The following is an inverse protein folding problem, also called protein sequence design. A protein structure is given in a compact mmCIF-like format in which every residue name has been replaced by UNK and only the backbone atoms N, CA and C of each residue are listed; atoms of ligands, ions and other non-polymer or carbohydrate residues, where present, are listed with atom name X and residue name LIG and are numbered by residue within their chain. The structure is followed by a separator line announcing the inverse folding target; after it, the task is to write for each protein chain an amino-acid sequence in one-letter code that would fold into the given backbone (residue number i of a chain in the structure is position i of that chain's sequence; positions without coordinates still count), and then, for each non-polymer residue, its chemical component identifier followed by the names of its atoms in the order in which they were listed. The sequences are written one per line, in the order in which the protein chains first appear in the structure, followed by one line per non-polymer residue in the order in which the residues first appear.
data_IF_381552830472
#
_entry.id   IF_381552830472
#
_cell.length_a   1.000
_cell.length_b   1.000
_cell.length_c   1.000
_cell.angle_alpha   90.00
_cell.angle_beta   90.00
_cell.angle_gamma   90.00
#
_symmetry.space_group_name_H-M   'P 1'
#
loop_
_entity.id
_entity.type
_entity.pdbx_description
1 polymer ?
#
# COMPACT_ATOMS: atom_id res chain seq x y z
N UNK A 1 4.22 -15.86 7.99
CA UNK A 1 2.76 -14.87 7.61
C UNK A 1 2.96 -14.24 5.88
N UNK A 2 2.13 -14.20 5.30
CA UNK A 2 2.23 -13.51 4.16
C UNK A 2 1.48 -12.64 3.96
N UNK A 3 1.79 -11.85 3.00
CA UNK A 3 1.21 -10.16 3.50
C UNK A 3 -0.53 -10.22 3.35
N UNK A 4 -1.30 -9.38 3.36
CA UNK A 4 -2.46 -8.41 3.23
C UNK A 4 -2.23 -7.37 1.88
N UNK A 5 -2.91 -7.93 0.69
CA UNK A 5 -2.91 -6.76 -0.74
C UNK A 5 -3.48 -5.98 0.02
N UNK A 6 -3.56 -4.78 -0.33
CA UNK A 6 -4.03 -3.22 -0.49
C UNK A 6 -3.94 -3.43 -2.23
N UNK A 7 -4.80 -3.32 -2.99
CA UNK A 7 -4.99 -3.22 -4.24
C UNK A 7 -6.09 -1.35 -4.16
N UNK A 8 -5.12 -0.55 -4.62
CA UNK A 8 -5.72 0.87 -4.91
C UNK A 8 -6.07 1.13 -6.65
N UNK A 9 -7.47 1.66 -6.51
CA UNK A 9 -7.40 1.71 -8.19
C UNK A 9 -7.00 3.27 -8.08
N UNK A 10 -6.46 4.11 -8.84
CA UNK A 10 -5.93 5.57 -9.05
C UNK A 10 -6.55 6.01 -10.15
N UNK A 11 -7.64 4.99 -10.91
CA UNK A 11 -8.16 5.27 -12.22
C UNK A 11 -9.67 5.46 -11.51
N UNK A 12 -10.40 6.67 -11.57
CA UNK A 12 -12.06 6.89 -11.71
C UNK A 12 -12.56 5.68 -12.98
N UNK A 13 -12.98 4.31 -12.63
CA UNK A 13 -13.68 3.49 -13.30
C UNK A 13 -14.91 3.41 -12.85
N UNK A 14 -15.85 3.24 -14.44
CA UNK A 14 -17.39 2.58 -14.27
C UNK A 14 -17.12 1.35 -13.43
N UNK A 15 -18.78 0.68 -12.64
CA UNK A 15 -18.37 -0.23 -11.79
C UNK A 15 -18.90 -1.51 -12.56
N UNK A 16 -18.55 -1.52 -13.97
CA UNK A 16 -18.36 -2.56 -14.96
C UNK A 16 -17.06 -3.11 -15.00
N UNK A 17 -16.18 -1.76 -15.41
CA UNK A 17 -14.75 -1.58 -15.76
C UNK A 17 -14.32 -2.14 -14.40
N UNK A 18 -14.11 -1.50 -13.35
CA UNK A 18 -13.61 -1.93 -12.19
C UNK A 18 -13.62 -3.33 -11.96
N UNK A 19 -14.73 -4.40 -12.47
CA UNK A 19 -15.05 -6.07 -12.22
C UNK A 19 -14.04 -6.54 -13.19
N UNK A 20 -13.69 -5.91 -14.67
CA UNK A 20 -12.68 -6.06 -15.60
C UNK A 20 -11.58 -5.95 -15.24
N UNK A 21 -11.05 -4.57 -14.18
CA UNK A 21 -9.61 -4.36 -13.49
C UNK A 21 -9.37 -5.04 -12.69
N UNK A 22 -10.40 -5.80 -11.89
CA UNK A 22 -10.46 -6.40 -10.81
C UNK A 22 -9.88 -8.07 -11.18
N UNK A 23 -10.35 -8.48 -12.27
CA UNK A 23 -10.09 -9.53 -12.77
C UNK A 23 -8.79 -9.55 -13.79
N UNK A 24 -8.31 -8.71 -14.30
CA UNK A 24 -7.00 -8.46 -15.10
C UNK A 24 -6.14 -7.94 -13.74
N UNK A 25 -6.19 -7.35 -12.71
CA UNK A 25 -5.31 -7.04 -11.74
C UNK A 25 -4.61 -8.47 -11.21
N UNK A 26 -5.58 -8.89 -10.88
CA UNK A 26 -5.36 -10.84 -10.43
C UNK A 26 -4.36 -11.58 -11.09
N UNK A 27 -5.48 -11.46 -12.46
CA UNK A 27 -4.58 -12.60 -13.51
C UNK A 27 -3.10 -11.58 -14.20
N UNK A 28 -2.83 -10.51 -14.17
CA UNK A 28 -2.07 -9.90 -14.83
C UNK A 28 -0.77 -9.42 -13.46
N UNK A 29 -1.14 -9.33 -12.47
CA UNK A 29 -0.03 -9.34 -11.97
C UNK A 29 1.13 -10.35 -11.24
N UNK A 30 0.32 -11.98 -12.03
CA UNK A 30 1.45 -13.18 -11.88
C UNK A 30 1.62 -13.12 -9.97
N UNK A 31 0.71 -12.76 -9.38
CA UNK A 31 1.09 -12.91 -8.24
C UNK A 31 0.33 -14.61 -7.81
N UNK A 32 1.45 -15.30 -7.79
CA UNK A 32 1.78 -16.58 -7.28
C UNK A 32 0.61 -16.44 -6.07
N UNK A 33 -0.90 -16.33 -6.38
CA UNK A 33 -1.91 -16.51 -4.86
C UNK A 33 -0.74 -17.82 -3.57
N UNK A 34 -0.05 -18.34 -4.09
CA UNK A 34 0.94 -18.89 -3.02
C UNK A 34 1.31 -17.70 -1.76
N UNK A 35 1.59 -16.67 -2.05
CA UNK A 35 2.70 -15.88 -1.32
C UNK A 35 1.62 -14.48 -0.72
N UNK A 36 0.28 -13.76 -0.85
CA UNK A 36 -0.36 -13.27 -0.31
C UNK A 36 -1.35 -14.28 0.40
N UNK A 37 -2.11 -13.62 1.74
CA UNK A 37 -3.24 -14.55 2.53
C UNK A 37 -4.19 -13.61 2.08
N UNK A 38 -4.60 -12.63 1.61
CA UNK A 38 -6.04 -11.64 1.71
C UNK A 38 -5.86 -10.21 0.67
N UNK A 39 -6.71 -9.99 -0.35
CA UNK A 39 -6.81 -8.54 -1.13
C UNK A 39 -7.64 -8.26 -0.86
N UNK A 40 -7.55 -7.06 -0.77
CA UNK A 40 -8.22 -5.75 -0.52
C UNK A 40 -8.35 -4.60 -1.65
N UNK A 41 -9.88 -4.64 -2.43
CA UNK A 41 -9.72 -3.79 -3.30
C UNK A 41 -10.15 -2.42 -3.33
N UNK A 42 -9.60 -1.24 -3.15
CA UNK A 42 -10.09 0.53 -2.99
C UNK A 42 -10.26 0.88 -4.18
N UNK A 43 -11.71 1.54 -4.08
CA UNK A 43 -12.16 2.27 -5.46
C UNK A 43 -11.72 3.20 -5.50
N UNK A 44 -11.40 3.64 -6.63
CA UNK A 44 -10.50 5.51 -6.63
C UNK A 44 -11.76 5.99 -6.16
N UNK A 45 -11.41 7.33 -5.28
CA UNK A 45 -12.60 8.01 -5.06
C UNK A 45 -11.67 9.36 -4.55
N UNK A 46 -11.97 10.37 -4.25
CA UNK A 46 -11.64 11.92 -3.85
C UNK A 46 -10.47 11.62 -2.92
N UNK A 47 -10.31 10.71 -2.08
CA UNK A 47 -8.90 10.30 -1.13
C UNK A 47 -7.41 9.93 -1.85
N UNK A 48 -6.78 10.25 -1.34
CA UNK A 48 -5.06 10.13 -1.66
C UNK A 48 -5.27 8.70 -0.92
N UNK A 49 -3.85 7.75 -2.02
CA UNK A 49 -3.84 6.35 -1.80
C UNK A 49 -3.08 6.13 -0.85
N UNK A 50 -2.64 6.77 -0.40
CA UNK A 50 -1.94 6.56 1.27
C UNK A 50 -3.80 6.65 2.32
N UNK A 51 -3.83 7.48 2.04
CA UNK A 51 -5.52 8.11 3.22
C UNK A 51 -6.41 6.76 3.02
N UNK A 52 -6.62 5.81 2.02
CA UNK A 52 -7.22 4.65 1.59
C UNK A 52 -6.84 3.66 1.93
N UNK A 53 -5.16 3.32 1.78
CA UNK A 53 -4.72 2.17 2.69
C UNK A 53 -4.63 2.49 4.13
N UNK A 54 -4.47 3.69 5.01
CA UNK A 54 -4.57 3.69 6.12
C UNK A 54 -5.99 3.34 6.66
N UNK A 55 -6.85 3.60 6.16
CA UNK A 55 -8.60 3.57 6.18
C UNK A 55 -8.74 1.87 6.04
N UNK A 56 -8.01 0.84 5.32
CA UNK A 56 -8.14 -0.20 5.12
C UNK A 56 -7.45 -0.96 6.28
N UNK A 57 -6.16 -0.12 6.50
CA UNK A 57 -4.93 -0.91 7.36
C UNK A 57 -5.61 -0.87 8.85
N UNK A 58 -6.61 -0.24 9.16
CA UNK A 58 -7.14 0.12 10.14
C UNK A 58 -7.45 -0.96 11.47
N UNK A 59 -8.23 -2.33 10.60
CA UNK A 59 -8.47 -3.03 11.56
C UNK A 59 -7.80 -4.49 10.91
N UNK A 60 -6.55 -4.42 10.17
CA UNK A 60 -5.39 -5.86 9.76
C UNK A 60 -5.06 -5.54 11.60
N UNK A 61 -4.61 -6.58 12.24
CA UNK A 61 -3.75 -6.65 12.88
C UNK A 61 -2.35 -6.52 13.09
N UNK A 62 -1.84 -6.07 14.25
CA UNK A 62 -0.75 -5.03 14.34
C UNK A 62 0.71 -5.91 13.71
N UNK A 63 0.84 -7.48 14.11
CA UNK A 63 1.55 -7.97 13.38
C UNK A 63 1.70 -8.62 12.08
N UNK A 64 0.62 -8.34 11.23
CA UNK A 64 0.31 -8.70 10.16
C UNK A 64 1.00 -8.01 8.61
N UNK A 65 1.85 -8.31 8.30
CA UNK A 65 2.46 -8.04 7.03
C UNK A 65 1.24 -7.09 6.21
N UNK A 66 1.99 -6.10 5.31
CA UNK A 66 0.95 -5.20 4.95
C UNK A 66 1.56 -5.06 3.45
N UNK A 67 1.01 -5.28 1.69
CA UNK A 67 1.43 -4.85 0.68
C UNK A 67 0.28 -3.49 0.48
N UNK A 68 0.60 -2.26 0.00
CA UNK A 68 -0.26 -1.30 -0.87
C UNK A 68 0.50 -1.33 -2.36
N UNK A 69 -0.53 -1.50 -3.10
CA UNK A 69 0.01 -1.12 -4.00
C UNK A 69 -0.87 0.02 -5.07
N UNK A 70 -0.70 0.66 -6.26
CA UNK A 70 -1.49 1.50 -6.92
C UNK A 70 -1.24 1.12 -8.23
N UNK A 71 -0.39 -0.03 -8.42
CA UNK A 71 0.57 -0.48 -10.04
C UNK A 71 0.33 -2.19 -9.96
N UNK A 72 0.13 -2.54 -10.96
CA UNK A 72 -0.27 -3.93 -11.80
C UNK A 72 1.48 -4.90 -11.46
N UNK A 73 2.82 -4.27 -11.26
CA UNK A 73 3.78 -4.35 -11.02
C UNK A 73 3.59 -4.75 -9.01
N UNK A 74 4.16 -6.37 -9.13
CA UNK A 74 4.09 -6.68 -7.96
C UNK A 74 6.05 -7.31 -7.63
N UNK A 75 6.64 -6.97 -6.16
CA UNK A 75 7.85 -8.02 -6.06
C UNK A 75 7.22 -9.48 -5.93
N UNK A 76 8.16 -10.38 -6.57
CA UNK A 76 8.16 -11.45 -6.74
C UNK A 76 8.43 -12.11 -5.11
N UNK A 77 9.11 -11.50 -4.22
CA UNK A 77 8.87 -11.86 -2.80
C UNK A 77 8.69 -10.74 -2.12
N UNK A 78 8.19 -11.21 -0.44
CA UNK A 78 8.71 -10.39 0.43
C UNK A 78 9.23 -11.07 1.67
N UNK A 79 10.56 -10.03 2.09
CA UNK A 79 11.00 -10.37 2.95
C UNK A 79 10.09 -10.82 4.71
N UNK A 80 10.34 -11.41 5.53
CA UNK A 80 9.88 -11.42 6.71
C UNK A 80 9.92 -10.32 7.73
N UNK A 81 10.79 -9.62 7.61
CA UNK A 81 11.73 -8.70 8.52
C UNK A 81 12.04 -7.40 8.29
N UNK A 82 11.62 -6.83 6.75
CA UNK A 82 12.29 -6.10 6.66
C UNK A 82 11.54 -5.31 5.96
N UNK A 83 10.58 -3.74 5.97
CA UNK A 83 9.89 -3.08 5.10
C UNK A 83 11.10 -2.89 3.49
N UNK A 84 9.65 -2.86 2.18
CA UNK A 84 10.72 -2.64 1.04
C UNK A 84 9.23 -1.52 0.17
N UNK A 85 10.16 -1.00 -0.54
CA UNK A 85 9.49 -0.16 -1.64
C UNK A 85 9.50 -0.32 -3.18
N UNK A 86 8.90 0.17 -3.68
CA UNK A 86 9.04 -0.34 -5.32
C UNK A 86 8.52 1.06 -5.94
N UNK A 87 8.65 2.10 -5.41
CA UNK A 87 8.26 3.55 -5.77
C UNK A 87 8.63 3.55 -6.74
N UNK A 88 7.81 4.71 -8.01
CA UNK A 88 8.71 5.43 -8.75
C UNK A 88 8.78 6.72 -8.35
N UNK A 89 7.32 7.44 -8.32
CA UNK A 89 7.43 8.74 -7.88
C UNK A 89 5.98 9.18 -7.10
N UNK A 90 5.81 9.41 -6.12
CA UNK A 90 4.25 10.00 -5.81
C UNK A 90 3.55 8.78 -4.98
N UNK A 91 2.81 7.96 -5.76
CA UNK A 91 1.49 7.27 -5.49
C UNK A 91 1.98 6.32 -6.27
N UNK A 92 2.48 6.46 -7.47
CA UNK A 92 2.79 4.67 -8.34
C UNK A 92 3.78 4.05 -7.82
N UNK A 93 3.54 2.54 -7.27
CA UNK A 93 4.26 1.59 -7.31
C UNK A 93 3.50 0.92 -6.25
N UNK A 94 4.60 0.46 -5.23
CA UNK A 94 4.27 -0.37 -4.33
C UNK A 94 4.88 -0.33 -3.11
N UNK A 95 4.18 -0.46 -1.93
CA UNK A 95 5.30 -0.73 -0.41
C UNK A 95 4.89 -1.52 0.19
N UNK A 96 5.39 -2.25 0.58
CA UNK A 96 5.80 -3.45 1.78
C UNK A 96 6.03 -3.08 3.11
N UNK A 97 5.55 -3.45 4.18
CA UNK A 97 5.91 -3.29 5.47
C UNK A 97 5.52 -4.70 5.98
N UNK A 98 6.45 -5.00 6.39
CA UNK A 98 6.40 -6.18 7.74
C UNK A 98 5.52 -6.39 8.52
N UNK A 99 5.10 -5.40 9.00
CA UNK A 99 4.14 -5.08 9.99
C UNK A 99 2.92 -3.91 10.14
N UNK A 100 1.81 -4.11 10.14
CA UNK A 100 0.46 -3.18 9.68
C UNK A 100 0.70 -2.18 10.35
N UNK A 101 1.14 -2.44 12.03
CA UNK A 101 1.26 -1.39 12.87
C UNK A 101 2.51 -0.05 12.36
N UNK A 102 3.63 -0.28 11.90
CA UNK A 102 4.82 0.18 11.42
C UNK A 102 4.13 1.00 10.11
N UNK A 103 3.29 0.41 9.16
CA UNK A 103 2.79 1.03 7.92
C UNK A 103 2.11 2.15 8.82
N UNK A 104 1.04 2.06 9.91
CA UNK A 104 -0.27 2.93 10.00
C UNK A 104 0.86 4.19 10.49
N UNK A 105 1.83 3.90 11.72
CA UNK A 105 2.66 4.81 12.64
C UNK A 105 3.01 5.69 11.34
N UNK A 106 3.98 5.01 10.47
CA UNK A 106 4.81 5.64 9.14
C UNK A 106 3.36 6.99 7.98
N UNK A 107 2.47 6.24 8.08
CA UNK A 107 1.51 6.85 7.24
C UNK A 107 0.99 7.93 8.01
N UNK A 108 0.63 7.79 9.46
CA UNK A 108 0.42 8.75 10.43
C UNK A 108 1.01 9.99 10.37
N UNK A 109 2.27 9.80 10.91
CA UNK A 109 3.48 10.67 11.05
C UNK A 109 3.70 11.27 9.61
N UNK A 110 3.41 10.79 8.37
CA UNK A 110 3.51 11.57 6.99
C UNK A 110 2.25 12.72 6.77
N UNK A 111 1.14 12.21 7.54
CA UNK A 111 -0.58 13.60 7.60
C UNK A 111 -0.11 14.21 8.55
N UNK A 112 0.73 14.02 9.75
CA UNK A 112 0.72 14.59 10.49
C UNK A 112 1.96 15.62 10.42
N UNK A 113 3.10 15.63 9.38
CA UNK A 113 4.26 16.51 8.62
C UNK A 113 3.77 16.86 7.44
N UNK A 114 2.77 16.52 7.01
CA UNK A 114 2.01 17.49 5.56
C UNK A 114 2.22 18.57 5.47
N UNK A 115 2.82 19.32 4.89
CA UNK A 115 2.56 21.03 4.52
C UNK A 115 1.18 21.20 4.00
N UNK A 116 -0.05 21.56 3.96
CA UNK A 116 -0.80 21.89 3.15
C UNK A 116 -0.84 23.17 1.87
N UNK A 117 0.48 23.07 2.21
CA UNK A 117 0.52 24.03 0.43
C UNK A 117 0.98 23.31 -0.36
N UNK A 118 1.60 21.66 0.29
CA UNK A 118 2.53 20.94 -0.84
C UNK A 118 1.13 19.97 -1.67
N UNK A 119 0.28 20.73 -1.83
CA UNK A 119 -1.35 20.02 -2.31
C UNK A 119 -2.00 18.89 -2.33
N UNK A 120 -0.87 17.54 -1.65
CA UNK A 120 -1.02 16.13 -1.87
C UNK A 120 -0.08 15.09 -0.76
N UNK A 121 -1.14 14.67 -0.22
CA UNK A 121 0.13 13.76 0.51
C UNK A 121 -0.26 11.92 -0.32
N UNK A 122 1.31 11.60 -0.72
CA UNK A 122 1.70 10.57 -0.80
C UNK A 122 2.14 9.17 -0.06
N UNK A 123 2.32 8.07 -1.40
CA UNK A 123 2.56 6.67 -0.42
C UNK A 123 4.38 7.36 -0.48
N UNK A 124 4.87 8.25 -1.36
CA UNK A 124 6.33 8.32 -0.83
C UNK A 124 6.51 8.91 0.20
N UNK A 125 5.54 10.04 0.63
CA UNK A 125 5.72 10.70 1.91
C UNK A 125 5.38 10.00 3.09
N UNK A 126 5.06 8.55 2.83
CA UNK A 126 4.98 7.73 4.20
C UNK A 126 6.01 6.75 4.14
N UNK A 127 6.59 6.23 3.26
CA UNK A 127 8.24 5.70 2.56
C UNK A 127 9.37 6.97 3.48
N UNK A 128 9.05 7.48 3.23
CA UNK A 128 10.39 8.55 3.84
C UNK A 128 10.05 8.62 5.35
N UNK A 129 8.66 8.88 5.88
CA UNK A 129 8.61 8.41 7.50
C UNK A 129 9.33 7.06 8.18
N UNK A 130 8.84 5.58 7.27
CA UNK A 130 9.87 4.70 7.18
C UNK A 130 11.22 4.92 7.24
N UNK A 131 11.55 5.46 6.28
CA UNK A 131 13.19 5.29 6.69
C UNK A 131 13.65 6.32 7.34
N UNK A 132 13.10 7.23 8.32
CA UNK A 132 13.39 7.86 9.62
C UNK A 132 13.27 7.18 10.71
N UNK A 133 12.42 6.23 10.80
CA UNK A 133 12.04 5.86 11.90
C UNK A 133 13.33 4.56 12.13
N UNK A 134 14.02 5.33 13.59
CA UNK A 134 15.04 3.99 14.05
C UNK A 134 14.92 2.69 14.60
N UNK A 135 12.93 2.29 14.46
CA UNK A 135 12.59 1.19 15.70
C UNK A 135 12.68 0.06 14.43
N UNK A 136 13.21 0.11 13.48
CA UNK A 136 12.25 -1.02 12.89
C UNK A 136 13.64 -1.21 11.47
N UNK A 137 14.96 -0.69 11.60
CA UNK A 137 16.03 -1.23 10.69
C UNK A 137 16.71 -2.42 11.55
N UNK A 138 16.55 -3.25 11.90
CA UNK A 138 17.10 -4.65 12.30
C UNK A 138 15.80 -5.36 12.30
#
# INVERSE_FOLDING_TARGET
MKPILLCINTVAMNSEDIFSSIINCVFQTGVHHKNIDNICYLPSNNMTPLCQALYAAADIPDHVPVLITTSERLPGFFPAEISLSGLVAGDDGWLFFHRADFFRHCAMNAIRAYDPTSNIITLTDCWNQALLSTEYHL
#
